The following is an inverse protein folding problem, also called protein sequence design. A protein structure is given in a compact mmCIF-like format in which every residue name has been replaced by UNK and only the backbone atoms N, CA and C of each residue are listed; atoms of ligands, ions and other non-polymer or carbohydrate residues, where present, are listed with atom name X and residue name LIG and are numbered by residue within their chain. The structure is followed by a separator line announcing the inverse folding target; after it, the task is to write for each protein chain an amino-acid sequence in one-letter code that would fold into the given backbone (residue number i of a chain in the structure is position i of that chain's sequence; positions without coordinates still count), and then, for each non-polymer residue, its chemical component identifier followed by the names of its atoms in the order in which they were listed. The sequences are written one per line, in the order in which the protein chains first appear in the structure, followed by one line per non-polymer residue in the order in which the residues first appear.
data_IF_790128616478
#
_entry.id   IF_790128616478
#
_cell.length_a   1.000
_cell.length_b   1.000
_cell.length_c   1.000
_cell.angle_alpha   90.00
_cell.angle_beta   90.00
_cell.angle_gamma   90.00
#
_symmetry.space_group_name_H-M   'P 1'
#
loop_
_entity.id
_entity.type
_entity.pdbx_description
1 polymer ?
#
# COMPACT_ATOMS: atom_id res chain seq x y z
N UNK A 1 -28.39 -31.91 -4.29
CA UNK A 1 -27.44 -31.33 -3.97
C UNK A 1 -25.97 -31.48 -4.21
N UNK A 2 -25.39 -31.22 -4.72
CA UNK A 2 -23.85 -31.56 -4.72
C UNK A 2 -23.05 -30.43 -4.68
N UNK A 3 -22.20 -30.50 -3.24
CA UNK A 3 -21.13 -29.27 -2.89
C UNK A 3 -20.12 -29.95 -3.86
N UNK A 4 -19.51 -28.66 -4.28
CA UNK A 4 -18.82 -28.68 -5.28
C UNK A 4 -17.71 -28.53 -4.10
N UNK A 5 -16.76 -29.30 -3.68
CA UNK A 5 -15.23 -28.42 -2.51
C UNK A 5 -14.16 -28.42 -4.11
N UNK A 6 -13.88 -27.04 -3.63
CA UNK A 6 -12.96 -26.42 -4.17
C UNK A 6 -11.67 -26.72 -3.88
N UNK A 7 -11.23 -27.69 -3.93
CA UNK A 7 -9.92 -27.76 -3.75
C UNK A 7 -8.90 -27.44 -4.84
N UNK A 8 -7.80 -26.52 -3.92
CA UNK A 8 -6.76 -26.53 -4.24
C UNK A 8 -5.99 -27.01 -4.49
N UNK A 9 -5.50 -27.70 -5.64
CA UNK A 9 -4.70 -28.61 -6.42
C UNK A 9 -3.61 -27.88 -6.59
N UNK A 10 -2.64 -28.16 -5.28
CA UNK A 10 -0.81 -28.01 -4.91
C UNK A 10 -0.38 -28.55 -6.38
N UNK A 11 0.34 -28.12 -7.34
CA UNK A 11 1.17 -28.81 -8.13
C UNK A 11 2.04 -29.84 -7.54
N UNK A 12 1.89 -31.09 -7.95
CA UNK A 12 2.64 -32.11 -7.41
C UNK A 12 4.09 -32.18 -7.34
N UNK A 13 4.37 -31.13 -8.34
CA UNK A 13 5.75 -30.99 -8.80
C UNK A 13 6.45 -29.64 -7.20
N UNK A 14 5.86 -29.32 -6.86
CA UNK A 14 6.16 -28.54 -5.20
C UNK A 14 7.16 -29.79 -4.40
N UNK A 15 6.82 -30.99 -4.18
CA UNK A 15 7.54 -31.80 -3.43
C UNK A 15 8.86 -32.22 -3.87
N UNK A 16 9.72 -31.81 -5.54
CA UNK A 16 10.58 -33.16 -5.95
C UNK A 16 11.18 -31.41 -6.58
N UNK A 17 10.67 -30.19 -6.93
CA UNK A 17 11.24 -29.45 -7.76
C UNK A 17 12.88 -29.16 -8.17
N UNK A 18 13.40 -29.78 -6.74
CA UNK A 18 15.15 -29.14 -7.12
C UNK A 18 15.28 -30.66 -7.69
N UNK A 19 14.73 -31.88 -7.65
CA UNK A 19 14.87 -32.92 -8.39
C UNK A 19 15.02 -32.77 -10.33
N UNK A 20 14.64 -31.86 -10.65
CA UNK A 20 14.38 -31.48 -11.92
C UNK A 20 15.82 -30.83 -12.46
N UNK A 21 16.13 -31.72 -13.49
CA UNK A 21 17.60 -31.09 -14.08
C UNK A 21 17.67 -29.71 -14.87
N UNK A 22 18.58 -28.90 -15.15
CA UNK A 22 18.29 -27.82 -16.08
C UNK A 22 17.81 -28.36 -16.94
N UNK A 23 18.39 -29.50 -17.48
CA UNK A 23 17.80 -29.84 -18.87
C UNK A 23 16.44 -30.06 -19.49
N UNK A 24 16.00 -30.51 -18.25
CA UNK A 24 14.51 -30.44 -18.08
C UNK A 24 13.97 -29.31 -18.36
N UNK A 25 14.06 -28.10 -16.94
CA UNK A 25 13.81 -27.38 -17.17
C UNK A 25 13.61 -26.19 -18.68
N UNK A 26 14.72 -26.68 -19.13
CA UNK A 26 14.66 -25.98 -20.45
C UNK A 26 13.88 -26.65 -21.09
N UNK A 27 13.68 -27.94 -21.81
CA UNK A 27 12.80 -28.66 -22.19
C UNK A 27 11.44 -27.91 -21.85
N UNK A 28 10.86 -28.10 -20.49
CA UNK A 28 9.50 -27.30 -20.31
C UNK A 28 9.30 -25.74 -21.08
N UNK A 29 10.51 -24.89 -20.31
CA UNK A 29 9.90 -23.72 -21.20
C UNK A 29 10.12 -23.07 -22.41
N UNK A 30 10.48 -24.74 -23.26
CA UNK A 30 10.70 -24.04 -24.36
C UNK A 30 9.78 -25.29 -25.17
N UNK A 31 8.81 -25.82 -24.34
CA UNK A 31 7.66 -26.89 -25.19
C UNK A 31 6.55 -26.29 -25.79
N UNK A 32 6.45 -26.56 -26.93
CA UNK A 32 4.63 -25.97 -27.58
C UNK A 32 3.97 -26.80 -27.48
N UNK A 33 4.29 -27.82 -26.11
CA UNK A 33 2.84 -28.84 -25.96
C UNK A 33 2.28 -28.02 -24.35
N UNK A 34 3.23 -27.71 -23.69
CA UNK A 34 2.24 -26.44 -22.69
C UNK A 34 1.15 -25.49 -23.06
N UNK A 35 0.20 -25.45 -22.65
CA UNK A 35 -1.11 -24.71 -22.51
C UNK A 35 -1.05 -23.46 -22.11
N UNK A 36 -1.79 -22.22 -22.64
CA UNK A 36 -1.72 -20.72 -21.90
C UNK A 36 -2.37 -21.20 -21.02
N UNK A 37 -3.13 -22.15 -20.82
CA UNK A 37 -4.96 -22.48 -20.32
C UNK A 37 -4.11 -22.55 -18.63
N UNK A 38 -5.16 -21.65 -17.82
CA UNK A 38 -4.41 -21.98 -16.20
C UNK A 38 -5.10 -22.71 -15.85
N UNK A 39 -5.80 -23.61 -16.56
CA UNK A 39 -6.68 -24.78 -15.76
C UNK A 39 -5.97 -25.78 -16.58
N UNK A 40 -4.64 -26.12 -17.13
CA UNK A 40 -4.19 -27.14 -17.52
C UNK A 40 -4.56 -28.41 -18.18
N UNK A 41 -3.71 -29.26 -18.57
CA UNK A 41 -4.22 -30.39 -18.80
C UNK A 41 -3.98 -31.12 -17.61
N UNK A 42 -5.25 -32.08 -17.00
CA UNK A 42 -4.67 -33.45 -16.21
C UNK A 42 -3.80 -34.33 -17.45
N UNK A 43 -2.99 -34.50 -16.95
CA UNK A 43 -2.03 -36.07 -17.43
C UNK A 43 -2.22 -37.11 -15.83
N UNK A 44 -2.84 -37.75 -15.73
CA UNK A 44 -3.27 -39.02 -14.60
C UNK A 44 -1.70 -39.36 -14.88
N UNK A 45 -0.95 -39.81 -14.35
CA UNK A 45 0.32 -40.20 -13.57
C UNK A 45 0.81 -41.12 -13.05
N UNK A 46 -0.19 -42.37 -13.00
CA UNK A 46 -0.12 -43.16 -11.66
C UNK A 46 -1.60 -43.15 -10.91
N UNK A 47 -1.92 -43.47 -9.56
CA UNK A 47 -3.30 -43.72 -9.21
C UNK A 47 -3.68 -42.70 -8.33
N UNK A 48 -2.34 -42.18 -8.13
CA UNK A 48 -3.00 -40.55 -7.26
C UNK A 48 -2.36 -39.10 -7.66
N UNK A 49 -1.60 -39.04 -8.95
CA UNK A 49 -0.71 -37.79 -9.63
C UNK A 49 -1.70 -37.07 -10.77
N UNK A 50 -2.09 -35.95 -10.21
CA UNK A 50 -2.54 -34.56 -11.44
C UNK A 50 -0.93 -33.88 -11.88
N UNK A 51 -0.88 -34.27 -12.94
CA UNK A 51 0.76 -33.08 -13.58
C UNK A 51 -0.47 -32.46 -14.32
N UNK A 52 -0.28 -31.03 -13.99
CA UNK A 52 -0.99 -29.50 -14.32
C UNK A 52 0.24 -29.48 -15.73
N UNK A 53 -0.04 -29.11 -16.96
CA UNK A 53 0.89 -28.81 -18.13
C UNK A 53 0.60 -27.65 -18.61
N UNK A 54 -0.15 -26.36 -17.75
CA UNK A 54 0.03 -24.72 -18.31
C UNK A 54 1.24 -24.36 -17.70
N UNK A 55 1.93 -23.08 -18.49
CA UNK A 55 2.64 -22.33 -18.25
C UNK A 55 2.46 -21.14 -17.23
N UNK A 56 1.23 -21.03 -16.75
CA UNK A 56 1.18 -20.12 -15.29
C UNK A 56 1.48 -21.14 -14.01
N UNK A 57 1.35 -22.40 -13.84
CA UNK A 57 1.46 -23.62 -12.89
C UNK A 57 2.82 -23.64 -12.96
N UNK A 58 3.98 -24.18 -14.50
CA UNK A 58 5.12 -24.05 -14.31
C UNK A 58 6.20 -22.94 -13.83
N UNK A 59 5.39 -21.78 -14.18
CA UNK A 59 6.06 -20.11 -13.75
C UNK A 59 5.87 -20.07 -12.31
N UNK A 60 4.82 -20.87 -11.65
CA UNK A 60 4.43 -20.69 -10.71
C UNK A 60 6.11 -21.44 -9.20
N UNK A 61 5.65 -22.79 -10.13
CA UNK A 61 6.59 -23.40 -9.57
C UNK A 61 8.38 -23.44 -9.57
N UNK A 62 8.27 -22.62 -10.90
CA UNK A 62 9.92 -21.77 -11.48
C UNK A 62 10.32 -20.89 -10.60
N UNK A 63 9.15 -19.55 -9.83
CA UNK A 63 9.69 -18.68 -8.56
C UNK A 63 9.99 -19.17 -7.50
N UNK A 64 9.18 -20.49 -6.93
CA UNK A 64 9.42 -21.37 -5.89
C UNK A 64 10.79 -21.33 -5.55
N UNK A 65 11.41 -22.74 -7.11
CA UNK A 65 12.48 -22.73 -6.86
C UNK A 65 13.61 -22.27 -7.06
N UNK A 66 13.84 -20.93 -7.55
CA UNK A 66 14.41 -20.11 -7.78
C UNK A 66 14.61 -19.04 -6.64
N UNK A 67 13.65 -18.98 -5.20
CA UNK A 67 14.22 -18.58 -4.24
C UNK A 67 14.72 -19.68 -3.41
N UNK A 68 14.54 -20.90 -3.70
CA UNK A 68 15.35 -22.03 -2.82
C UNK A 68 17.28 -22.00 -3.34
N UNK A 69 17.09 -21.74 -4.79
CA UNK A 69 18.14 -21.98 -5.77
C UNK A 69 18.22 -20.48 -6.59
N UNK A 70 18.61 -19.29 -5.87
CA UNK A 70 18.40 -18.11 -6.58
C UNK A 70 19.66 -17.96 -7.73
N UNK A 71 20.81 -18.04 -7.51
CA UNK A 71 21.94 -18.29 -8.35
C UNK A 71 22.01 -19.39 -9.77
N UNK A 72 21.51 -20.83 -8.89
CA UNK A 72 21.82 -21.90 -10.16
C UNK A 72 20.13 -21.64 -10.72
N UNK A 73 19.45 -21.11 -10.68
CA UNK A 73 17.79 -20.62 -11.45
C UNK A 73 18.45 -19.27 -12.66
N UNK A 74 19.13 -18.14 -11.76
CA UNK A 74 19.48 -17.34 -12.39
C UNK A 74 20.33 -17.52 -13.58
N UNK A 75 21.20 -18.24 -13.64
CA UNK A 75 22.29 -18.70 -15.04
C UNK A 75 21.41 -20.14 -15.60
N UNK A 76 20.71 -20.59 -15.24
CA UNK A 76 19.34 -20.86 -16.24
C UNK A 76 18.88 -19.64 -16.97
N UNK A 77 18.33 -19.16 -16.08
CA UNK A 77 17.68 -18.42 -17.22
C UNK A 77 18.49 -17.54 -18.13
N UNK A 78 19.61 -17.55 -18.03
CA UNK A 78 20.38 -16.59 -19.04
C UNK A 78 20.69 -18.03 -20.53
N UNK A 79 20.26 -19.30 -20.31
CA UNK A 79 20.83 -20.57 -21.17
C UNK A 79 18.32 -20.19 -21.89
N UNK A 80 17.42 -19.82 -21.54
CA UNK A 80 17.04 -19.75 -22.19
C UNK A 80 16.72 -19.32 -23.20
N UNK A 81 15.77 -19.63 -24.64
CA UNK A 81 16.28 -18.95 -25.71
C UNK A 81 15.30 -17.37 -25.45
N UNK A 82 15.79 -16.35 -26.48
CA UNK A 82 15.26 -15.00 -26.73
C UNK A 82 13.58 -15.16 -26.82
N UNK A 83 12.85 -15.99 -27.30
CA UNK A 83 11.65 -16.24 -27.42
C UNK A 83 10.52 -17.15 -27.03
N UNK A 84 11.38 -17.11 -25.41
CA UNK A 84 10.49 -17.67 -24.29
C UNK A 84 9.42 -17.43 -23.64
N UNK A 85 8.58 -17.69 -23.61
CA UNK A 85 7.20 -16.96 -22.64
C UNK A 85 7.85 -16.16 -21.38
N UNK A 86 7.28 -14.84 -21.58
CA UNK A 86 8.24 -13.82 -20.69
C UNK A 86 7.47 -14.05 -19.20
N UNK A 87 6.45 -15.06 -18.95
CA UNK A 87 5.90 -15.58 -17.72
C UNK A 87 6.91 -16.39 -17.25
N UNK A 88 7.61 -17.37 -18.00
CA UNK A 88 8.98 -17.74 -17.22
C UNK A 88 10.26 -17.12 -16.56
N UNK A 89 9.97 -16.07 -17.38
CA UNK A 89 11.15 -14.73 -17.03
C UNK A 89 10.87 -14.50 -16.13
N UNK A 90 9.30 -13.43 -15.82
CA UNK A 90 9.21 -12.74 -14.56
C UNK A 90 9.04 -14.10 -13.69
N UNK A 91 8.46 -15.46 -14.06
CA UNK A 91 9.09 -15.81 -12.29
C UNK A 91 10.38 -16.29 -11.82
N UNK A 92 11.69 -16.34 -12.77
CA UNK A 92 12.41 -15.95 -11.98
C UNK A 92 12.54 -15.00 -11.55
N UNK A 93 12.57 -13.94 -11.98
CA UNK A 93 12.92 -12.30 -11.39
C UNK A 93 12.00 -12.18 -10.08
N UNK A 94 11.07 -12.57 -10.26
CA UNK A 94 9.79 -12.86 -8.72
C UNK A 94 10.77 -13.86 -7.95
N UNK A 95 11.50 -15.07 -8.35
CA UNK A 95 12.47 -15.46 -6.83
C UNK A 95 13.41 -14.74 -6.59
N UNK A 96 14.17 -14.26 -7.75
CA UNK A 96 15.65 -13.60 -7.36
C UNK A 96 15.16 -12.08 -6.45
N UNK A 97 14.08 -11.69 -6.44
CA UNK A 97 13.64 -10.32 -5.63
C UNK A 97 13.58 -10.96 -4.34
N UNK A 98 13.66 -12.02 -3.79
CA UNK A 98 13.57 -12.63 -2.11
C UNK A 98 15.49 -12.48 -1.69
N UNK A 99 15.19 -11.72 -0.61
CA UNK A 99 16.45 -11.22 0.09
C UNK A 99 16.70 -12.20 1.63
N UNK A 100 15.59 -13.04 1.25
CA UNK A 100 15.15 -14.06 2.56
C UNK A 100 14.41 -15.17 1.96
N UNK A 101 15.09 -16.61 2.66
CA UNK A 101 14.63 -18.18 2.33
C UNK A 101 13.20 -18.03 2.57
N UNK A 102 12.36 -19.03 1.58
CA UNK A 102 11.18 -19.33 2.19
C UNK A 102 10.81 -19.93 3.56
N UNK A 103 9.73 -19.12 4.07
CA UNK A 103 9.92 -19.73 6.19
C UNK A 103 9.51 -21.45 5.52
N UNK A 104 9.04 -21.95 4.64
CA UNK A 104 8.73 -23.23 4.32
C UNK A 104 9.92 -24.27 3.88
N UNK A 105 11.02 -23.48 3.97
CA UNK A 105 12.83 -24.49 3.55
C UNK A 105 13.06 -24.68 4.85
N UNK A 106 13.54 -25.92 4.83
CA UNK A 106 14.22 -26.58 6.12
C UNK A 106 15.46 -26.31 6.73
N UNK A 107 15.59 -25.99 7.95
CA UNK A 107 16.09 -24.95 9.02
C UNK A 107 17.87 -25.26 8.39
N UNK A 108 18.15 -26.89 8.02
CA UNK A 108 19.48 -26.81 7.96
C UNK A 108 19.54 -26.11 6.29
N UNK A 109 18.86 -26.41 5.45
CA UNK A 109 19.20 -24.71 4.33
C UNK A 109 19.46 -23.27 4.38
N UNK A 110 18.29 -23.23 5.69
CA UNK A 110 18.17 -21.52 5.75
C UNK A 110 19.40 -20.58 5.86
N UNK A 111 20.14 -21.72 6.98
CA UNK A 111 21.60 -21.51 7.34
C UNK A 111 22.51 -21.31 6.48
N UNK A 112 22.85 -21.70 4.88
CA UNK A 112 23.62 -22.04 3.76
C UNK A 112 22.67 -21.11 2.97
N UNK A 113 21.56 -20.85 2.93
CA UNK A 113 20.74 -20.11 1.79
C UNK A 113 21.42 -18.48 1.55
N UNK A 114 21.49 -18.39 0.24
CA UNK A 114 22.14 -16.42 -0.02
C UNK A 114 21.25 -16.27 -1.21
N UNK A 115 20.89 -15.07 -0.80
CA UNK A 115 20.15 -14.38 -2.18
C UNK A 115 21.08 -14.20 -3.10
N UNK A 116 20.29 -14.28 -4.66
CA UNK A 116 20.68 -14.62 -5.93
C UNK A 116 22.02 -13.03 -6.08
N UNK A 117 23.26 -13.63 -6.62
CA UNK A 117 24.26 -12.26 -6.71
C UNK A 117 23.56 -10.87 -7.74
N UNK A 118 23.95 -9.93 -7.44
CA UNK A 118 23.75 -8.79 -7.85
C UNK A 118 23.58 -8.92 -9.53
N UNK A 119 25.03 -9.25 -9.99
CA UNK A 119 25.58 -9.76 -10.77
C UNK A 119 24.79 -10.88 -11.89
N UNK A 120 24.13 -11.39 -11.03
CA UNK A 120 23.33 -12.57 -12.15
C UNK A 120 22.15 -11.91 -12.48
N UNK A 121 21.82 -11.33 -11.25
CA UNK A 121 20.54 -10.76 -11.44
C UNK A 121 20.59 -9.65 -12.94
N UNK A 122 21.22 -8.91 -12.77
CA UNK A 122 21.87 -8.05 -13.64
C UNK A 122 22.15 -8.38 -14.85
N UNK A 123 22.70 -9.66 -15.24
CA UNK A 123 22.84 -10.63 -16.55
C UNK A 123 21.52 -11.18 -16.77
N UNK A 124 20.31 -11.64 -16.04
CA UNK A 124 18.80 -11.56 -16.25
C UNK A 124 18.39 -10.53 -17.08
N UNK A 125 18.32 -9.79 -16.13
CA UNK A 125 17.58 -8.44 -16.71
C UNK A 125 18.33 -7.53 -17.69
N UNK A 126 19.60 -7.61 -17.60
CA UNK A 126 20.12 -7.44 -19.65
C UNK A 126 19.52 -7.95 -20.41
N UNK A 127 19.64 -9.49 -20.50
CA UNK A 127 18.90 -10.33 -21.47
C UNK A 127 17.27 -10.25 -22.03
N UNK A 128 17.00 -10.03 -21.07
CA UNK A 128 15.34 -10.41 -20.94
C UNK A 128 14.93 -8.83 -20.61
N UNK A 129 15.54 -7.76 -20.62
CA UNK A 129 14.71 -6.76 -19.91
C UNK A 129 14.79 -5.33 -21.23
N UNK A 130 14.26 -6.10 -22.30
CA UNK A 130 14.26 -5.09 -23.89
C UNK A 130 12.79 -4.48 -23.56
N UNK A 131 12.51 -3.62 -24.07
CA UNK A 131 11.64 -2.29 -23.57
C UNK A 131 10.40 -2.23 -24.00
N UNK A 132 9.41 -3.56 -24.14
CA UNK A 132 8.77 -3.53 -24.17
C UNK A 132 7.63 -4.04 -23.78
N UNK A 133 8.15 -4.82 -22.81
CA UNK A 133 7.31 -6.14 -21.80
C UNK A 133 7.13 -5.37 -20.30
N UNK A 134 5.62 -4.95 -20.16
CA UNK A 134 5.34 -4.44 -19.19
C UNK A 134 5.48 -5.29 -17.55
N UNK A 135 5.37 -6.50 -18.08
CA UNK A 135 5.43 -7.55 -16.84
C UNK A 135 7.25 -7.61 -16.23
N UNK A 136 8.59 -7.21 -17.24
CA UNK A 136 9.38 -7.73 -17.70
C UNK A 136 10.09 -6.40 -17.03
N UNK A 137 9.49 -5.09 -17.40
CA UNK A 137 9.83 -3.75 -16.87
C UNK A 137 9.16 -3.95 -15.08
N UNK A 138 7.89 -4.23 -14.94
CA UNK A 138 7.67 -3.80 -13.39
C UNK A 138 8.34 -4.95 -12.75
N UNK A 139 8.75 -6.14 -12.99
CA UNK A 139 9.27 -7.21 -12.43
C UNK A 139 10.69 -6.50 -12.03
N UNK A 140 11.31 -5.55 -12.94
CA UNK A 140 12.55 -4.97 -12.86
C UNK A 140 12.86 -3.64 -11.37
N UNK A 141 11.85 -2.83 -11.69
CA UNK A 141 11.73 -1.72 -10.54
C UNK A 141 11.09 -2.12 -9.16
N UNK A 142 10.03 -3.60 -9.07
CA UNK A 142 10.10 -3.78 -8.04
C UNK A 142 11.42 -4.69 -7.80
N UNK A 143 12.06 -5.33 -8.12
CA UNK A 143 13.41 -6.13 -8.00
C UNK A 143 14.35 -4.77 -7.47
N UNK A 144 15.02 -4.08 -7.76
CA UNK A 144 15.55 -2.61 -7.81
C UNK A 144 15.14 -1.75 -5.86
N UNK A 145 13.96 -2.18 -6.15
CA UNK A 145 13.11 -1.56 -4.88
C UNK A 145 13.05 -2.24 -3.98
N UNK A 146 13.46 -4.09 -3.99
CA UNK A 146 13.31 -4.07 -2.45
C UNK A 146 14.91 -5.05 -2.31
N UNK A 147 16.00 -4.76 -3.13
CA UNK A 147 17.22 -4.93 -3.29
C UNK A 147 17.75 -3.64 -3.63
N UNK A 148 17.37 -2.34 -2.86
CA UNK A 148 17.65 -1.23 -3.19
C UNK A 148 19.39 -0.69 -2.11
N UNK A 149 19.57 -1.87 -1.09
CA UNK A 149 21.24 -1.61 -0.57
C UNK A 149 22.29 -2.26 -1.06
N UNK A 150 21.59 -3.30 -2.40
CA UNK A 150 23.03 -3.86 -2.70
C UNK A 150 23.33 -2.54 -3.76
N UNK A 151 24.89 -3.12 -4.63
CA UNK A 151 25.46 -2.12 -5.40
C UNK A 151 25.13 -2.28 -6.98
N UNK A 152 23.98 -1.82 -7.32
CA UNK A 152 23.39 -1.68 -8.37
C UNK A 152 24.48 -0.90 -9.77
N UNK A 153 24.85 -1.42 -10.86
CA UNK A 153 25.34 -0.49 -11.41
C UNK A 153 24.67 0.46 -12.41
N UNK A 154 25.47 1.59 -12.69
CA UNK A 154 24.84 2.70 -13.73
C UNK A 154 24.16 2.69 -14.76
N UNK A 155 24.22 1.35 -15.23
CA UNK A 155 23.09 0.98 -16.53
C UNK A 155 21.81 0.84 -15.92
N UNK A 156 21.75 -0.24 -14.82
CA UNK A 156 20.55 -0.08 -14.34
C UNK A 156 19.87 0.83 -13.30
N UNK A 157 20.37 1.24 -13.00
CA UNK A 157 19.77 3.05 -12.43
C UNK A 157 19.57 3.71 -12.94
N UNK A 158 20.39 3.49 -14.32
CA UNK A 158 20.06 4.79 -15.52
C UNK A 158 18.38 4.24 -16.38
N UNK A 159 18.54 2.99 -16.04
CA UNK A 159 17.32 2.03 -16.51
C UNK A 159 16.05 2.62 -15.80
N UNK A 160 16.23 2.18 -14.49
CA UNK A 160 15.10 2.53 -13.72
C UNK A 160 14.63 4.38 -13.76
N UNK A 161 15.52 4.93 -13.61
CA UNK A 161 15.32 6.20 -14.10
C UNK A 161 14.42 6.83 -15.09
N UNK A 162 15.44 5.93 -16.79
CA UNK A 162 14.36 5.71 -17.88
C UNK A 162 12.42 5.60 -18.08
N UNK A 163 12.76 4.14 -17.12
CA UNK A 163 11.13 3.87 -16.58
C UNK A 163 10.41 4.99 -16.24
N UNK A 164 11.15 5.18 -15.06
CA UNK A 164 10.44 6.51 -14.66
C UNK A 164 9.86 7.59 -15.43
N UNK A 165 10.44 8.35 -15.91
CA UNK A 165 10.09 8.98 -16.95
C UNK A 165 9.33 8.82 -18.14
N UNK A 166 9.50 7.64 -19.10
CA UNK A 166 9.46 7.46 -20.50
C UNK A 166 8.44 6.34 -20.47
N UNK A 167 8.53 4.82 -19.30
CA UNK A 167 7.42 3.85 -19.92
C UNK A 167 6.32 4.31 -19.89
N UNK A 168 5.49 3.78 -21.00
CA UNK A 168 3.99 3.37 -21.23
C UNK A 168 3.17 3.89 -20.25
N UNK A 169 3.43 2.79 -19.75
CA UNK A 169 2.58 1.89 -18.28
C UNK A 169 2.56 2.89 -17.30
N UNK A 170 1.35 3.56 -16.30
CA UNK A 170 0.28 3.96 -16.70
C UNK A 170 -0.23 4.27 -17.99
N UNK A 171 -1.37 4.06 -18.94
CA UNK A 171 -2.07 5.50 -19.69
C UNK A 171 -2.37 5.76 -19.18
N UNK A 172 -2.47 7.36 -19.23
CA UNK A 172 -2.90 8.44 -18.80
C UNK A 172 -4.37 8.95 -18.58
N UNK A 173 -5.07 7.87 -19.12
CA UNK A 173 -6.63 7.96 -19.34
C UNK A 173 -7.04 6.89 -18.72
N UNK A 174 -6.67 5.57 -18.56
CA UNK A 174 -6.86 4.69 -17.57
C UNK A 174 -6.68 4.58 -16.36
N UNK A 175 -7.39 5.00 -15.40
CA UNK A 175 -7.49 5.16 -13.70
C UNK A 175 -7.37 4.16 -13.01
N UNK A 176 -7.98 2.67 -13.63
CA UNK A 176 -8.13 1.27 -12.80
C UNK A 176 -7.30 0.73 -13.87
N UNK A 177 -6.25 0.35 -13.62
CA UNK A 177 -5.53 -0.22 -14.94
C UNK A 177 -5.90 -1.59 -14.96
N UNK A 178 -6.36 -2.25 -13.69
CA UNK A 178 -6.59 -3.77 -13.57
C UNK A 178 -8.14 -3.97 -13.84
N UNK A 179 -9.07 -3.31 -14.92
CA UNK A 179 -10.04 -3.19 -14.91
C UNK A 179 -10.43 -2.56 -16.29
N UNK A 180 -11.03 -3.71 -17.31
CA UNK A 180 -11.01 -3.30 -18.47
C UNK A 180 -12.72 -2.63 -19.05
N UNK A 181 -13.47 -2.06 -17.92
CA UNK A 181 -13.94 -1.46 -17.91
C UNK A 181 -14.18 0.49 -18.10
N UNK A 182 -14.87 1.07 -18.32
CA UNK A 182 -14.98 2.49 -18.72
C UNK A 182 -15.47 2.97 -17.98
N UNK A 183 -15.01 2.87 -16.54
CA UNK A 183 -15.50 3.22 -15.39
C UNK A 183 -15.23 5.04 -15.40
N UNK A 184 -16.28 5.63 -15.04
CA UNK A 184 -16.16 7.36 -14.89
C UNK A 184 -15.00 7.24 -13.72
N UNK A 185 -13.99 8.35 -14.22
CA UNK A 185 -13.04 9.01 -13.65
C UNK A 185 -13.24 9.07 -12.20
N UNK A 186 -14.15 9.70 -12.14
CA UNK A 186 -14.89 10.22 -10.65
C UNK A 186 -14.68 8.80 -9.73
N UNK A 187 -15.07 8.09 -10.09
CA UNK A 187 -16.11 6.84 -9.48
C UNK A 187 -14.91 6.06 -9.24
N UNK A 188 -13.58 6.40 -9.50
CA UNK A 188 -12.48 5.48 -9.11
C UNK A 188 -11.38 5.97 -7.41
N UNK A 189 -11.76 5.07 -6.31
CA UNK A 189 -11.71 5.14 -5.10
C UNK A 189 -10.06 5.41 -5.03
N UNK A 190 -9.96 6.17 -3.76
CA UNK A 190 -8.50 6.01 -3.05
C UNK A 190 -7.75 5.43 -3.21
N UNK A 191 -8.41 4.33 -2.77
CA UNK A 191 -7.76 2.52 -2.51
C UNK A 191 -7.36 1.60 -3.93
N UNK A 192 -8.29 2.37 -5.08
CA UNK A 192 -8.07 1.37 -6.08
C UNK A 192 -6.46 1.96 -6.79
N UNK A 193 -6.84 3.47 -6.68
CA UNK A 193 -5.53 4.40 -7.34
C UNK A 193 -3.92 3.89 -5.96
N UNK A 194 -4.29 3.95 -5.24
CA UNK A 194 -3.22 3.72 -4.13
C UNK A 194 -2.92 1.85 -4.37
N UNK A 195 -3.35 1.01 -4.52
CA UNK A 195 -3.01 -0.37 -5.14
C UNK A 195 -2.23 -0.17 -6.37
N UNK A 196 -3.03 0.55 -7.37
CA UNK A 196 -2.43 0.81 -9.13
C UNK A 196 -0.49 1.19 -8.39
N UNK A 197 -1.03 2.26 -7.80
CA UNK A 197 0.90 2.85 -7.88
C UNK A 197 1.52 2.06 -7.61
N UNK A 198 1.56 0.74 -7.20
CA UNK A 198 2.86 -0.11 -6.75
C UNK A 198 2.91 -1.43 -7.94
N UNK A 199 1.68 -0.99 -8.68
CA UNK A 199 1.57 -2.05 -10.01
C UNK A 199 1.49 -1.84 -11.24
N UNK A 200 1.88 -0.49 -11.39
CA UNK A 200 2.31 -0.41 -12.48
C UNK A 200 3.71 0.05 -12.73
N UNK A 201 4.16 0.38 -13.99
CA UNK A 201 5.50 0.46 -14.49
C UNK A 201 6.54 1.63 -13.87
N UNK A 202 5.79 3.14 -14.14
CA UNK A 202 6.27 4.29 -13.51
C UNK A 202 6.11 4.41 -11.93
N UNK A 203 4.84 3.92 -11.29
CA UNK A 203 4.75 3.70 -10.04
C UNK A 203 5.57 2.96 -9.03
N UNK A 204 6.02 1.88 -10.20
CA UNK A 204 6.73 0.90 -8.75
C UNK A 204 8.40 1.79 -9.24
N UNK A 205 8.21 1.98 -10.57
CA UNK A 205 9.68 2.74 -10.64
C UNK A 205 10.20 3.99 -9.34
N UNK A 206 8.76 5.09 -9.17
CA UNK A 206 9.09 5.83 -8.37
C UNK A 206 9.27 5.14 -6.95
N UNK A 207 8.49 4.53 -6.10
CA UNK A 207 8.73 3.28 -4.97
C UNK A 207 10.53 2.85 -5.17
N UNK A 208 10.85 2.17 -6.28
CA UNK A 208 11.96 1.79 -6.40
C UNK A 208 13.04 3.08 -6.13
N UNK A 209 12.81 4.03 -6.61
CA UNK A 209 13.70 5.41 -6.31
C UNK A 209 13.97 5.91 -5.54
N UNK A 210 12.53 6.12 -4.34
CA UNK A 210 12.54 6.14 -3.09
C UNK A 210 13.23 5.75 -2.18
N UNK A 211 13.65 4.00 -2.17
CA UNK A 211 14.07 3.25 -1.28
C UNK A 211 15.42 3.03 -1.77
N UNK A 212 16.20 3.56 -3.28
CA UNK A 212 17.04 3.90 -3.46
C UNK A 212 17.99 5.01 -2.75
N UNK A 213 17.27 5.64 -3.02
CA UNK A 213 17.36 7.21 -1.93
C UNK A 213 17.45 7.25 -0.19
N UNK A 214 16.39 6.38 0.11
CA UNK A 214 16.79 5.97 1.91
C UNK A 214 18.19 5.24 2.18
N UNK A 215 18.51 4.27 1.08
CA UNK A 215 19.63 3.77 1.50
C UNK A 215 20.83 4.69 0.95
N UNK A 216 20.89 5.69 -0.04
CA UNK A 216 21.98 6.21 -0.62
C UNK A 216 21.33 8.06 -0.79
N UNK A 217 21.16 8.52 0.95
CA UNK A 217 20.56 10.22 0.38
C UNK A 217 22.37 10.98 -0.38
N UNK A 218 22.91 10.99 -1.04
CA UNK A 218 23.58 10.86 -2.16
C UNK A 218 23.15 11.12 -3.18
N UNK A 219 22.51 10.04 -3.56
CA UNK A 219 22.01 10.26 -4.79
C UNK A 219 21.02 11.41 -5.60
N UNK A 220 20.20 12.11 -4.84
CA UNK A 220 19.07 12.37 -4.83
C UNK A 220 19.96 13.48 -6.39
N UNK A 221 20.92 14.35 -6.57
CA UNK A 221 20.73 15.01 -7.64
C UNK A 221 20.70 13.91 -9.09
N UNK A 222 21.17 12.52 -8.97
CA UNK A 222 21.08 11.63 -9.58
C UNK A 222 19.45 11.85 -10.54
N UNK A 223 18.53 11.49 -9.23
CA UNK A 223 17.42 10.78 -9.23
C UNK A 223 16.47 11.81 -9.82
N UNK A 224 16.60 13.41 -9.10
CA UNK A 224 16.06 14.84 -9.09
C UNK A 224 15.20 14.53 -10.23
N UNK A 225 15.30 15.23 -11.49
CA UNK A 225 14.86 15.18 -12.43
C UNK A 225 13.72 14.08 -13.26
N UNK A 226 14.02 12.63 -12.42
CA UNK A 226 13.02 12.14 -12.42
C UNK A 226 11.88 11.92 -11.43
N UNK A 227 12.08 12.63 -10.04
CA UNK A 227 11.14 12.83 -9.10
C UNK A 227 10.67 13.99 -9.67
N UNK A 228 11.25 14.95 -10.22
CA UNK A 228 10.39 15.94 -10.85
C UNK A 228 9.00 15.79 -12.13
N UNK A 229 9.54 14.22 -12.75
CA UNK A 229 9.08 14.13 -14.04
C UNK A 229 7.41 13.30 -13.29
N UNK A 230 8.21 12.68 -12.14
CA UNK A 230 6.65 11.67 -11.81
C UNK A 230 5.97 12.30 -10.50
N UNK A 231 6.36 13.39 -9.79
CA UNK A 231 5.30 13.90 -8.94
C UNK A 231 4.12 15.34 -10.12
N UNK A 232 4.80 15.38 -11.60
CA UNK A 232 3.86 16.27 -12.10
C UNK A 232 3.20 15.03 -13.16
N UNK A 233 2.76 13.13 -13.42
CA UNK A 233 2.94 12.32 -13.84
C UNK A 233 1.99 12.82 -14.12
N UNK A 234 0.96 12.45 -15.52
CA UNK A 234 -0.72 12.14 -15.91
C UNK A 234 -1.16 11.51 -14.85
N UNK A 235 -0.61 10.41 -14.19
CA UNK A 235 -1.65 9.78 -14.05
C UNK A 235 -1.39 9.54 -12.34
N UNK A 236 -2.85 9.79 -11.57
CA UNK A 236 -2.67 9.92 -10.17
C UNK A 236 -1.95 9.08 -9.38
N UNK A 237 -1.95 7.73 -9.80
CA UNK A 237 -1.37 6.73 -9.19
C UNK A 237 -0.07 6.59 -9.06
N UNK A 238 0.40 7.08 -9.90
CA UNK A 238 2.40 7.66 -10.01
C UNK A 238 2.43 8.61 -9.47
N UNK A 239 1.58 10.05 -9.45
CA UNK A 239 1.98 10.81 -8.37
C UNK A 239 2.05 10.45 -6.77
N UNK A 240 0.96 9.52 -6.64
CA UNK A 240 0.48 8.89 -5.07
C UNK A 240 1.88 8.43 -4.77
N UNK A 241 2.11 7.34 -5.99
CA UNK A 241 3.85 6.39 -5.87
C UNK A 241 4.85 7.66 -5.19
N UNK A 242 4.86 8.72 -6.33
CA UNK A 242 5.43 9.62 -6.06
C UNK A 242 6.44 9.91 -4.43
N UNK A 243 4.93 10.22 -3.47
CA UNK A 243 5.01 10.53 -2.52
C UNK A 243 6.14 9.83 -1.33
N UNK A 244 6.26 8.71 -1.95
CA UNK A 244 7.51 7.43 -0.71
C UNK A 244 9.09 8.53 -1.14
N UNK A 245 9.36 8.96 -2.71
CA UNK A 245 10.47 9.89 -2.89
C UNK A 245 10.41 11.09 -1.70
N UNK A 246 9.22 11.68 -1.49
CA UNK A 246 9.04 13.11 -1.07
C UNK A 246 8.93 12.61 0.15
N UNK A 247 9.27 11.69 0.83
CA UNK A 247 9.36 11.31 2.58
C UNK A 247 10.54 11.34 2.84
N UNK A 248 11.44 10.67 1.47
CA UNK A 248 12.74 10.59 2.05
C UNK A 248 13.47 11.65 1.34
N UNK A 249 12.99 12.81 0.74
CA UNK A 249 13.69 14.23 0.50
C UNK A 249 13.30 15.22 1.49
N UNK A 250 12.32 15.22 1.92
CA UNK A 250 11.86 15.76 3.08
C UNK A 250 12.76 15.66 4.53
N UNK A 251 13.98 14.84 4.39
CA UNK A 251 14.73 14.72 5.13
C UNK A 251 16.18 15.10 5.09
N UNK A 252 16.27 15.53 3.33
CA UNK A 252 17.37 16.09 3.26
C UNK A 252 17.17 17.40 2.58
N UNK A 253 16.26 17.92 2.11
CA UNK A 253 15.71 19.53 1.46
C UNK A 253 14.12 19.40 1.80
N UNK A 254 13.76 20.05 2.85
CA UNK A 254 12.32 19.84 3.17
C UNK A 254 11.55 21.03 2.00
N UNK A 255 12.07 22.19 1.77
CA UNK A 255 11.71 22.69 0.78
C UNK A 255 11.33 22.38 -0.19
N UNK A 256 12.18 21.79 -1.29
CA UNK A 256 12.03 21.39 -2.07
C UNK A 256 11.00 20.09 -1.97
N UNK A 257 11.25 19.27 -0.79
CA UNK A 257 10.09 18.22 -1.20
C UNK A 257 8.90 18.96 -0.82
N UNK A 258 8.48 19.84 0.17
CA UNK A 258 7.20 20.68 0.40
C UNK A 258 6.59 21.38 -0.89
N UNK A 259 7.69 21.81 -2.02
CA UNK A 259 7.24 22.25 -3.32
C UNK A 259 6.97 20.77 -4.21
N UNK A 260 7.25 19.68 -3.98
CA UNK A 260 7.06 18.60 -4.85
C UNK A 260 5.70 18.02 -4.09
N UNK A 261 5.50 17.79 -3.23
CA UNK A 261 3.75 17.56 -2.63
C UNK A 261 3.12 18.60 -3.24
N UNK A 262 3.15 19.48 -3.18
CA UNK A 262 2.09 20.44 -3.58
C UNK A 262 1.89 20.60 -4.58
N UNK A 263 2.66 20.02 -5.38
CA UNK A 263 2.86 19.64 -7.44
C UNK A 263 2.06 18.50 -7.44
N UNK A 264 2.21 17.83 -6.77
CA UNK A 264 1.85 16.22 -6.70
C UNK A 264 0.00 16.07 -6.48
N UNK A 265 0.27 16.70 -5.39
CA UNK A 265 -1.04 16.81 -4.89
C UNK A 265 -2.49 17.89 -5.81
N UNK A 266 -2.37 18.95 -6.97
CA UNK A 266 -2.53 19.93 -7.32
C UNK A 266 -3.86 19.37 -8.28
N UNK A 267 -3.60 18.70 -9.01
CA UNK A 267 -4.55 18.57 -10.27
C UNK A 267 -5.56 17.02 -9.52
N UNK A 268 -5.50 16.33 -8.79
CA UNK A 268 -5.96 15.26 -8.04
C UNK A 268 -5.89 15.21 -6.72
N UNK A 269 -6.60 15.35 -6.16
CA UNK A 269 -6.67 15.63 -4.62
C UNK A 269 -6.56 14.23 -3.65
N UNK A 270 -6.64 13.34 -4.41
CA UNK A 270 -7.24 12.21 -4.35
C UNK A 270 -5.67 11.46 -3.80
N UNK A 271 -4.73 12.17 -4.42
CA UNK A 271 -3.25 11.97 -4.03
C UNK A 271 -3.05 12.48 -2.70
N UNK A 272 -3.89 13.96 -1.98
CA UNK A 272 -3.25 13.93 -0.49
C UNK A 272 -4.31 12.95 0.18
N UNK A 273 -5.40 12.45 -0.56
CA UNK A 273 -6.20 11.70 0.70
C UNK A 273 -5.66 10.63 0.49
N UNK A 274 -4.31 9.89 0.17
CA UNK A 274 -3.67 8.56 0.30
C UNK A 274 -3.42 8.33 1.11
N UNK A 275 -3.29 6.99 1.78
CA UNK A 275 -2.62 6.64 3.26
C UNK A 275 -0.84 7.21 3.12
N UNK A 276 -0.37 7.47 1.95
CA UNK A 276 0.85 7.35 1.65
C UNK A 276 1.23 9.41 2.00
N UNK A 277 -0.05 9.88 1.87
CA UNK A 277 -0.01 11.29 1.88
C UNK A 277 0.22 11.84 3.73
N UNK A 278 -0.45 10.95 4.12
CA UNK A 278 -1.76 11.13 5.53
C UNK A 278 -0.30 11.59 6.54
N UNK A 279 0.65 10.76 6.84
CA UNK A 279 1.82 10.79 7.95
C UNK A 279 2.39 12.27 7.49
N UNK A 280 2.81 12.72 6.56
CA UNK A 280 3.38 14.01 5.56
C UNK A 280 3.06 15.07 6.35
N UNK A 281 1.41 15.68 6.27
CA UNK A 281 1.05 16.59 6.88
C UNK A 281 1.51 17.06 8.06
N UNK A 282 1.03 15.96 8.86
CA UNK A 282 1.99 16.37 10.19
C UNK A 282 3.22 16.89 10.32
N UNK A 283 4.24 16.38 9.79
CA UNK A 283 5.42 17.13 9.67
C UNK A 283 5.86 18.47 8.45
N UNK A 284 5.12 18.67 7.72
CA UNK A 284 4.97 19.58 7.02
C UNK A 284 4.39 20.49 7.29
N UNK A 285 3.41 20.63 8.35
CA UNK A 285 1.98 21.53 8.15
C UNK A 285 2.80 22.77 9.29
N UNK A 286 3.31 22.29 10.37
CA UNK A 286 3.82 23.46 11.29
C UNK A 286 4.71 24.09 10.82
N UNK A 287 5.34 24.00 9.59
CA UNK A 287 6.45 25.08 9.14
C UNK A 287 6.52 25.32 7.79
N UNK A 288 5.38 24.99 7.18
CA UNK A 288 4.52 25.09 5.40
C UNK A 288 3.47 24.91 5.48
N UNK A 289 2.73 25.45 6.41
CA UNK A 289 1.16 25.73 6.14
C UNK A 289 0.56 26.82 5.18
N UNK A 290 1.64 27.43 4.94
CA UNK A 290 1.19 28.64 4.05
C UNK A 290 1.40 28.23 2.44
N UNK A 291 2.05 26.56 2.20
CA UNK A 291 1.96 26.12 1.04
C UNK A 291 1.05 25.12 1.26
N UNK A 292 0.86 24.49 2.22
CA UNK A 292 0.18 22.94 2.20
C UNK A 292 -1.19 22.95 2.60
N UNK A 293 -1.63 24.44 3.36
CA UNK A 293 -2.75 25.15 3.66
C UNK A 293 -3.70 24.87 2.82
N UNK A 294 -3.77 25.54 1.77
CA UNK A 294 -4.75 25.45 0.58
C UNK A 294 -5.18 24.32 0.46
N UNK A 295 -4.12 23.39 0.10
CA UNK A 295 -4.35 21.39 -0.36
C UNK A 295 -5.10 21.18 0.47
N UNK A 296 -4.87 20.98 2.15
CA UNK A 296 -6.30 21.02 3.04
C UNK A 296 -7.30 21.89 3.14
N UNK A 297 -7.56 22.48 2.70
CA UNK A 297 -8.82 23.84 2.53
C UNK A 297 -9.52 23.08 0.98
N UNK A 298 -8.80 22.68 0.27
CA UNK A 298 -9.23 22.15 -0.99
C UNK A 298 -9.94 20.87 -0.83
N UNK A 299 -9.30 19.78 -0.17
CA UNK A 299 -9.30 18.36 0.31
C UNK A 299 -10.96 18.41 1.11
N UNK A 300 -11.11 19.46 2.48
CA UNK A 300 -11.96 19.36 3.00
C UNK A 300 -13.57 19.87 2.17
N UNK A 301 -13.32 20.75 1.01
CA UNK A 301 -14.10 21.43 0.66
C UNK A 301 -14.42 20.81 -0.99
N UNK A 302 -13.74 18.90 -1.24
CA UNK A 302 -13.80 18.47 -2.06
C UNK A 302 -15.41 18.01 -1.99
N UNK A 303 -16.08 17.58 -3.78
CA UNK A 303 -17.10 17.24 -4.25
C UNK A 303 -16.91 15.41 -4.00
N UNK A 304 -15.71 14.83 -3.44
CA UNK A 304 -15.46 13.42 -3.29
C UNK A 304 -15.41 13.57 -2.17
N UNK A 305 -16.09 12.95 -1.75
CA UNK A 305 -16.51 12.51 -0.29
C UNK A 305 -15.52 11.81 0.76
N UNK A 306 -14.60 10.72 -0.19
CA UNK A 306 -13.54 10.26 0.46
C UNK A 306 -12.33 11.40 0.39
N UNK A 307 -12.30 12.18 -0.24
CA UNK A 307 -11.20 13.54 -0.15
C UNK A 307 -11.88 14.23 0.84
N UNK A 308 -13.00 14.78 0.70
CA UNK A 308 -13.58 15.94 2.21
C UNK A 308 -13.26 15.38 3.31
N UNK A 309 -13.62 14.19 3.51
CA UNK A 309 -13.15 13.27 4.80
C UNK A 309 -12.06 13.41 5.37
N UNK A 310 -10.80 12.87 4.32
CA UNK A 310 -9.70 12.83 5.09
C UNK A 310 -9.14 14.76 4.95
N UNK A 311 -9.63 15.44 4.39
CA UNK A 311 -9.39 16.93 4.71
C UNK A 311 -9.98 17.54 5.69
N UNK A 312 -11.07 17.15 6.34
CA UNK A 312 -11.92 17.02 7.73
C UNK A 312 -10.77 16.57 8.33
N UNK A 313 -10.35 15.66 8.72
CA UNK A 313 -9.08 14.90 9.36
C UNK A 313 -7.90 15.76 9.44
N UNK A 314 -7.51 16.17 8.56
CA UNK A 314 -6.70 17.35 8.47
C UNK A 314 -6.72 18.51 9.23
N UNK A 315 -7.76 19.01 8.83
CA UNK A 315 -8.18 20.50 9.37
C UNK A 315 -8.61 20.14 10.90
N UNK A 316 -9.19 19.09 11.15
CA UNK A 316 -9.31 18.82 12.71
C UNK A 316 -8.03 18.60 13.36
N UNK A 317 -6.59 17.85 12.99
CA UNK A 317 -5.93 17.39 13.52
C UNK A 317 -4.60 18.83 13.30
N UNK A 318 -5.32 19.19 12.55
CA UNK A 318 -4.17 21.03 12.60
C UNK A 318 -4.50 21.70 13.69
N UNK A 319 -6.22 21.90 13.52
CA UNK A 319 -6.47 23.04 14.48
C UNK A 319 -6.52 22.52 16.00
N UNK A 320 -6.38 21.01 16.32
CA UNK A 320 -5.77 20.40 17.74
C UNK A 320 -4.38 20.20 17.70
N UNK A 321 -3.62 20.22 17.09
CA UNK A 321 -2.30 20.26 17.13
C UNK A 321 -1.22 21.90 17.29
N UNK A 322 -1.88 22.85 16.34
CA UNK A 322 -1.39 23.88 15.56
C UNK A 322 -1.88 24.68 15.84
N UNK A 323 -2.97 24.79 16.23
CA UNK A 323 -4.48 25.86 16.09
C UNK A 323 -4.42 26.72 15.45
N UNK A 324 -4.70 26.32 13.96
CA UNK A 324 -4.99 26.48 12.50
C UNK A 324 -5.70 26.35 12.15
N UNK A 325 -6.49 26.76 11.22
CA UNK A 325 -8.07 26.52 10.50
C UNK A 325 -9.42 26.35 11.60
N UNK A 326 -9.13 27.34 12.51
CA UNK A 326 -10.63 27.18 13.45
C UNK A 326 -11.99 27.93 12.46
N UNK A 327 -11.66 28.37 11.58
CA UNK A 327 -12.76 28.50 10.90
C UNK A 327 -13.27 27.48 9.88
N UNK A 328 -12.21 26.50 8.87
CA UNK A 328 -12.45 25.30 8.29
C UNK A 328 -13.18 24.43 9.11
N UNK A 329 -12.37 24.31 10.73
CA UNK A 329 -13.24 23.11 11.32
C UNK A 329 -14.44 23.47 11.90
N UNK A 330 -14.80 24.91 12.40
CA UNK A 330 -16.22 24.86 12.24
C UNK A 330 -17.28 24.72 11.41
N UNK A 331 -16.56 24.97 9.96
CA UNK A 331 -17.31 24.85 8.87
C UNK A 331 -17.86 23.26 8.62
N UNK A 332 -16.33 22.32 8.83
CA UNK A 332 -16.72 20.99 8.91
C UNK A 332 -17.51 20.20 9.87
N UNK A 333 -17.47 20.69 11.05
CA UNK A 333 -18.46 20.25 12.51
C UNK A 333 -19.94 20.24 11.72
N UNK A 334 -20.33 21.49 10.81
CA UNK A 334 -21.44 21.55 10.51
C UNK A 334 -22.01 21.60 8.60
N UNK A 335 -20.77 21.24 8.40
CA UNK A 335 -21.14 20.45 6.80
C UNK A 335 -21.74 19.29 6.76
N UNK A 336 -21.22 18.59 4.98
CA UNK A 336 -21.80 17.55 4.99
C UNK A 336 -21.36 16.28 5.89
N UNK A 337 -21.69 15.42 5.48
CA UNK A 337 -21.92 13.97 6.39
C UNK A 337 -19.76 13.63 6.70
N UNK A 338 -19.48 13.39 5.30
CA UNK A 338 -18.01 13.05 5.17
C UNK A 338 -17.44 13.87 5.84
N UNK A 339 -17.42 15.33 5.62
CA UNK A 339 -16.70 16.33 6.89
C UNK A 339 -17.27 15.78 8.37
N UNK A 340 -18.60 15.84 8.33
CA UNK A 340 -18.42 15.37 9.83
C UNK A 340 -18.30 14.38 10.57
N UNK A 341 -17.76 13.22 9.69
CA UNK A 341 -17.14 11.87 10.12
C UNK A 341 -15.85 12.42 10.27
N UNK A 342 -15.11 13.22 9.34
CA UNK A 342 -13.54 13.42 9.43
C UNK A 342 -13.12 13.74 10.77
N UNK A 343 -14.07 14.96 11.05
CA UNK A 343 -13.93 15.50 12.29
C UNK A 343 -14.06 14.33 13.70
N UNK A 344 -15.38 13.92 13.81
CA UNK A 344 -15.55 12.99 14.66
C UNK A 344 -14.45 11.66 14.46
N UNK A 345 -13.95 11.53 13.42
CA UNK A 345 -13.07 10.26 13.68
C UNK A 345 -11.40 10.36 14.01
N UNK A 346 -10.97 11.55 14.31
CA UNK A 346 -9.80 12.12 14.99
C UNK A 346 -10.22 12.38 15.93
N UNK A 347 -11.03 13.18 16.87
CA UNK A 347 -11.77 13.37 18.16
C UNK A 347 -11.90 11.78 18.88
N UNK A 348 -12.24 11.07 18.20
CA UNK A 348 -12.01 9.48 18.89
C UNK A 348 -11.13 8.74 18.89
N UNK A 349 -9.71 9.01 17.51
CA UNK A 349 -8.68 8.46 18.00
C UNK A 349 -7.82 8.81 18.91
N UNK A 350 -7.92 10.19 19.32
CA UNK A 350 -7.47 11.33 20.27
C UNK A 350 -7.72 11.61 21.51
N UNK A 351 -9.16 10.80 21.89
CA UNK A 351 -9.25 11.29 23.02
C UNK A 351 -8.53 10.52 24.27
N UNK A 352 -7.88 9.59 24.10
CA UNK A 352 -6.61 8.93 24.79
C UNK A 352 -5.58 9.80 25.45
N UNK A 353 -5.33 11.09 24.49
CA UNK A 353 -4.48 12.21 24.44
C UNK A 353 -4.59 13.24 25.83
N UNK A 354 -3.98 13.18 27.28
CA UNK A 354 -4.73 13.75 27.97
C UNK A 354 -4.72 14.92 27.25
N UNK A 355 -3.87 15.59 26.42
CA UNK A 355 -3.51 17.14 26.10
C UNK A 355 -4.31 17.58 24.91
N UNK A 356 -5.42 16.55 24.67
CA UNK A 356 -6.29 16.77 23.66
C UNK A 356 -7.85 16.56 24.03
N UNK A 357 -7.73 15.63 25.31
CA UNK A 357 -9.21 14.55 25.71
C UNK A 357 -10.10 15.91 25.75
N UNK A 358 -9.72 17.18 26.25
CA UNK A 358 -11.05 17.91 26.57
C UNK A 358 -11.50 18.29 25.36
N UNK A 359 -11.45 18.54 24.26
CA UNK A 359 -11.45 19.35 22.89
C UNK A 359 -12.12 18.47 22.23
N UNK A 360 -11.34 17.22 22.22
CA UNK A 360 -12.02 15.84 21.54
C UNK A 360 -13.35 15.39 22.88
N UNK A 361 -13.72 15.32 23.87
CA UNK A 361 -14.90 15.02 24.38
C UNK A 361 -16.29 16.19 24.01
N UNK A 362 -15.52 17.19 23.77
CA UNK A 362 -16.64 18.28 23.78
C UNK A 362 -17.21 18.12 22.21
N UNK A 363 -16.62 17.50 21.34
CA UNK A 363 -16.62 17.21 19.76
C UNK A 363 -17.05 15.89 19.63
N UNK A 364 -17.03 14.95 20.30
CA UNK A 364 -17.75 13.34 20.70
C UNK A 364 -18.76 13.77 21.09
N UNK A 365 -19.22 14.77 22.13
CA UNK A 365 -20.67 15.09 23.22
C UNK A 365 -21.71 15.65 21.72
N UNK A 366 -21.09 15.96 21.29
CA UNK A 366 -21.95 17.08 19.77
C UNK A 366 -22.11 15.52 18.98
N UNK A 367 -21.27 15.08 18.65
CA UNK A 367 -21.66 13.86 17.21
C UNK A 367 -22.65 12.68 17.89
N UNK A 368 -22.49 12.25 19.13
CA UNK A 368 -23.33 11.48 20.16
C UNK A 368 -24.77 11.26 19.31
N UNK A 369 -25.59 12.21 19.20
CA UNK A 369 -26.44 12.56 18.58
C UNK A 369 -26.76 13.32 17.32
N UNK A 370 -25.49 13.08 16.60
CA UNK A 370 -25.68 13.56 15.46
C UNK A 370 -26.81 12.75 14.12
N UNK A 371 -27.71 13.31 13.41
CA UNK A 371 -28.80 12.66 12.99
C UNK A 371 -28.29 11.82 11.82
N UNK A 372 -27.15 11.68 11.69
CA UNK A 372 -26.77 10.53 10.66
C UNK A 372 -25.99 9.47 11.01
N UNK A 373 -26.28 8.36 10.88
CA UNK A 373 -25.56 7.17 11.49
C UNK A 373 -24.39 6.72 11.02
N UNK A 374 -23.81 7.40 10.21
CA UNK A 374 -22.47 7.32 9.84
C UNK A 374 -21.71 7.44 10.13
N UNK A 375 -22.09 9.09 10.87
CA UNK A 375 -21.45 10.22 11.84
C UNK A 375 -21.18 9.29 13.57
N UNK A 376 -22.26 8.94 13.88
CA UNK A 376 -22.66 8.02 14.88
C UNK A 376 -21.37 6.97 14.89
N UNK A 377 -21.66 6.14 14.30
CA UNK A 377 -20.62 4.67 13.55
C UNK A 377 -19.22 5.60 14.12
N UNK A 378 -18.63 6.55 13.78
CA UNK A 378 -17.60 6.78 13.88
C UNK A 378 -16.95 7.40 15.36
N UNK A 379 -17.74 6.98 16.26
CA UNK A 379 -17.42 7.05 17.93
C UNK A 379 -17.25 5.37 17.71
N UNK A 380 -17.93 4.21 18.07
CA UNK A 380 -17.65 3.21 18.21
C UNK A 380 -16.15 2.42 19.26
N UNK A 381 -15.00 3.18 18.52
CA UNK A 381 -14.21 2.72 18.82
C UNK A 381 -13.47 3.74 20.02
N UNK A 382 -14.30 4.54 20.80
CA UNK A 382 -13.87 5.83 21.84
C UNK A 382 -13.54 5.25 22.74
N UNK A 383 -14.03 4.27 23.37
CA UNK A 383 -13.70 3.08 24.53
C UNK A 383 -12.93 1.95 24.85
N UNK A 384 -12.57 1.65 23.49
CA UNK A 384 -11.64 0.96 23.10
C UNK A 384 -10.14 0.58 23.59
N UNK A 385 -9.91 2.12 23.95
CA UNK A 385 -8.75 2.46 23.79
C UNK A 385 -8.19 2.15 25.15
N UNK A 386 -7.26 0.70 25.64
CA UNK A 386 -6.33 0.81 26.69
C UNK A 386 -5.74 1.70 27.73
N UNK A 387 -5.69 2.61 26.95
CA UNK A 387 -4.45 3.99 27.38
C UNK A 387 -5.89 4.80 28.40
N UNK A 388 -7.42 4.68 27.51
CA UNK A 388 -8.09 5.08 28.44
C UNK A 388 -8.73 5.20 30.05
N UNK A 389 -7.84 6.29 30.56
CA UNK A 389 -7.91 6.43 32.07
C UNK A 389 -9.63 7.52 32.36
N UNK A 390 -10.03 6.20 32.91
CA UNK A 390 -11.77 6.50 33.40
C UNK A 390 -11.10 7.38 34.74
N UNK A 391 -11.24 8.89 34.75
CA UNK A 391 -11.35 9.68 35.62
C UNK A 391 -12.65 10.16 35.83
N UNK A 392 -13.17 11.58 36.27
CA UNK A 392 -14.24 12.29 36.77
C UNK A 392 -14.96 12.68 35.12
N UNK A 393 -13.82 13.16 34.47
CA UNK A 393 -14.41 13.67 33.37
C UNK A 393 -15.17 12.63 32.32
N UNK A 394 -13.94 11.35 32.00
CA UNK A 394 -14.33 10.23 31.22
C UNK A 394 -15.45 9.91 31.92
N UNK A 395 -15.82 10.09 33.26
CA UNK A 395 -17.73 9.61 33.62
C UNK A 395 -18.53 10.54 33.39
N UNK A 396 -18.30 11.41 33.26
CA UNK A 396 -19.40 12.63 32.40
C UNK A 396 -19.34 12.30 30.81
N UNK A 397 -18.50 11.83 29.91
CA UNK A 397 -18.52 11.46 28.72
C UNK A 397 -19.34 10.06 28.54
N UNK A 398 -18.97 8.92 29.40
CA UNK A 398 -19.84 7.62 29.81
C UNK A 398 -20.92 7.92 29.86
N UNK A 399 -21.59 8.98 30.51
CA UNK A 399 -23.02 9.44 30.97
C UNK A 399 -23.68 9.84 29.67
N UNK A 400 -22.96 11.13 28.83
CA UNK A 400 -23.69 11.62 27.88
C UNK A 400 -24.03 10.65 26.61
N UNK A 401 -22.65 9.64 26.57
CA UNK A 401 -22.54 8.18 25.56
C UNK A 401 -24.16 7.59 25.84
N UNK A 402 -24.28 6.94 26.55
CA UNK A 402 -25.47 6.08 27.75
C UNK A 402 -26.85 6.80 27.14
N UNK A 403 -26.65 8.05 27.49
CA UNK A 403 -27.92 8.79 26.61
C UNK A 403 -28.54 9.31 25.25
N UNK A 404 -27.34 9.41 24.57
CA UNK A 404 -27.10 8.70 23.26
C UNK A 404 -27.87 8.28 22.35
N UNK A 405 -28.42 8.76 20.82
CA UNK A 405 -28.29 7.87 20.07
C UNK A 405 -27.24 6.87 19.09
N UNK A 406 -25.96 7.34 19.84
CA UNK A 406 -24.80 6.43 19.07
C UNK A 406 -24.64 4.96 20.02
N UNK A 407 -25.19 5.03 21.41
CA UNK A 407 -25.72 3.86 22.48
C UNK A 407 -26.60 3.05 21.87
N UNK A 408 -27.48 3.88 21.52
CA UNK A 408 -28.72 3.32 21.19
C UNK A 408 -28.83 2.63 20.30
N UNK A 409 -27.69 3.08 18.92
CA UNK A 409 -27.27 2.43 17.66
C UNK A 409 -26.68 0.72 18.14
N UNK A 410 -26.08 0.81 19.31
CA UNK A 410 -24.98 -0.84 19.32
C UNK A 410 -24.89 -0.78 21.12
N UNK A 411 -26.14 -0.88 21.75
CA UNK A 411 -25.53 -0.71 23.52
C UNK A 411 -24.13 -2.13 23.73
N UNK A 412 -24.66 -3.10 22.89
CA UNK A 412 -23.60 -4.33 23.32
C UNK A 412 -22.10 -4.27 22.63
N UNK A 413 -22.27 -3.12 22.07
CA UNK A 413 -20.87 -2.90 21.68
C UNK A 413 -19.81 -2.32 23.09
N UNK A 414 -20.84 -1.00 23.28
CA UNK A 414 -20.66 -0.50 24.51
C UNK A 414 -20.17 -1.25 25.65
N UNK A 415 -20.77 -2.19 26.36
CA UNK A 415 -20.52 -3.27 27.23
C UNK A 415 -18.95 -4.06 26.93
N UNK A 416 -19.03 -4.71 25.51
CA UNK A 416 -17.94 -5.52 25.09
C UNK A 416 -16.73 -4.75 25.44
N UNK A 417 -16.79 -3.30 24.85
CA UNK A 417 -15.62 -2.06 25.00
C UNK A 417 -15.22 -2.07 26.34
N UNK A 418 -16.22 -1.80 27.64
CA UNK A 418 -16.13 -1.59 28.81
C UNK A 418 -14.73 -2.86 29.46
N UNK A 419 -14.80 -4.36 28.86
CA UNK A 419 -14.45 -5.03 29.34
C UNK A 419 -12.64 -5.11 28.70
N UNK A 420 -12.26 -4.05 27.62
CA UNK A 420 -11.26 -4.20 27.79
C UNK A 420 -10.34 -2.92 28.40
N UNK A 421 -11.20 -1.88 29.06
CA UNK A 421 -10.50 -0.63 29.68
C UNK A 421 -9.87 -1.10 31.18
N UNK A 422 -8.81 -0.84 31.50
CA UNK A 422 -7.80 -0.64 32.37
C UNK A 422 -8.33 0.18 33.71
N UNK A 423 -8.28 -0.14 34.98
CA UNK A 423 -8.62 0.49 36.08
C UNK A 423 -9.99 0.08 36.98
N UNK A 424 -10.21 1.24 37.71
CA UNK A 424 -11.44 0.94 37.90
C UNK A 424 -12.64 1.16 37.73
N UNK A 425 -14.34 0.21 37.56
CA UNK A 425 -14.85 0.43 36.66
C UNK A 425 -16.55 0.78 37.59
N UNK A 426 -16.24 1.27 38.98
CA UNK A 426 -16.64 1.80 40.05
C UNK A 426 -17.50 2.99 39.54
N UNK A 427 -16.77 3.76 39.01
CA UNK A 427 -17.83 5.07 38.34
C UNK A 427 -18.21 5.14 37.05
N UNK A 428 -17.94 3.98 36.16
CA UNK A 428 -18.69 3.66 35.35
C UNK A 428 -20.03 2.97 35.47
N UNK A 429 -20.34 2.13 36.70
CA UNK A 429 -21.02 1.06 37.15
C UNK A 429 -22.23 2.22 38.21
N UNK A 430 -21.55 3.27 38.69
CA UNK A 430 -22.38 4.30 39.44
C UNK A 430 -22.93 5.31 38.37
N UNK A 431 -22.51 5.15 37.06
CA UNK A 431 -23.11 5.96 36.18
C UNK A 431 -24.33 4.97 35.22
N UNK A 432 -24.09 3.46 35.10
CA UNK A 432 -24.82 2.77 34.04
C UNK A 432 -26.06 2.51 34.91
N UNK A 433 -25.70 2.17 36.61
CA UNK A 433 -27.15 1.71 37.22
C UNK A 433 -27.50 2.37 38.04
N UNK A 434 -27.20 4.05 37.76
CA UNK A 434 -28.06 5.29 38.25
C UNK A 434 -29.23 5.75 37.52
#
# INVERSE_FOLDING_TARGET
GGGGEGGWVGSTLNQNLEKISDQAWLKIVTSKKVTESDRGKFIQAGQDRVITTSIPQFALSLTQITNRYPERFGRLALKFPHDVDPRYVSAILEGLRKIEPDEKMPKSEKTTWQAGSIQIVEAVLEKYGADSEQDTALSFCQLVGERADESWSDKSISKLLHYARNHPDPEPGKLNIHSDSDENSDEVTVDVLFVNAAYCVRGAAAIAISRLLWKHNDRLEQVRSSIESLVSDPHPAVRMAAIEAIKVVFNIDKDLAVSWFCKACRDDLRVAASPRAFPLFNYIAPSHIDQVGPVIQHMAASSLDEVAFMGAQQVTARWLFDCFFENEFATCCQGIVPQRKGVARVATALLHNKKYSPQCQQILCKFMNDPDKEVRDELRGMFRNQNLIIDTECTALIKAYIESLAFADDPNHFVLSLSDLTGSLIPVAEVVFT
#
